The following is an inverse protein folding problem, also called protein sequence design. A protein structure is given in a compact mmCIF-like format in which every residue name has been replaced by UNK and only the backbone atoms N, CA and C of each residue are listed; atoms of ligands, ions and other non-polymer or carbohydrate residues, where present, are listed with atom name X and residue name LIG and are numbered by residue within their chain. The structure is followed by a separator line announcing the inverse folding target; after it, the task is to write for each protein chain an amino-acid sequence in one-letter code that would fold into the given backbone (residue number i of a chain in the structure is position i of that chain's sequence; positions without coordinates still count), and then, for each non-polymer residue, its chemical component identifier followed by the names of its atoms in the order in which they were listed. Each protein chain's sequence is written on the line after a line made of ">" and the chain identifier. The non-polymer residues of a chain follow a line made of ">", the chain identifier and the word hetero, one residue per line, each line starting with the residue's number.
data_IF_533598016756
#
_entry.id   IF_533598016756
#
_cell.length_a   1.000
_cell.length_b   1.000
_cell.length_c   1.000
_cell.angle_alpha   90.00
_cell.angle_beta   90.00
_cell.angle_gamma   90.00
#
_symmetry.space_group_name_H-M   'P 1'
#
loop_
_entity.id
_entity.type
_entity.pdbx_description
1 polymer ?
#
# COMPACT_ATOMS: atom_id res chain seq x y z
N UNK A 1 -12.52 -8.84 3.53
CA UNK A 1 -11.41 -8.34 2.71
C UNK A 1 -11.15 -6.76 3.96
N UNK A 2 -10.25 -6.14 3.69
CA UNK A 2 -9.57 -4.93 4.22
C UNK A 2 -10.27 -3.40 3.05
N UNK A 3 -10.94 -2.87 4.21
CA UNK A 3 -11.41 -1.55 3.46
C UNK A 3 -10.73 -0.74 3.80
N UNK A 4 -10.51 -0.16 2.69
CA UNK A 4 -8.90 0.76 2.59
C UNK A 4 -9.85 2.32 2.80
N UNK A 5 -8.24 2.94 3.83
CA UNK A 5 -8.49 4.43 3.52
C UNK A 5 -8.18 5.48 2.94
N UNK A 6 -9.19 6.11 2.38
CA UNK A 6 -8.59 7.56 1.84
C UNK A 6 -7.85 8.38 2.37
N UNK A 7 -6.81 8.44 2.03
CA UNK A 7 -6.13 10.29 2.17
C UNK A 7 -5.90 11.11 0.95
N UNK A 8 -6.93 11.89 1.29
CA UNK A 8 -6.86 13.01 0.35
C UNK A 8 -6.14 14.63 1.06
N UNK A 9 -5.57 15.18 0.07
CA UNK A 9 -4.16 16.30 0.35
C UNK A 9 -4.36 17.17 -0.74
N UNK A 10 -4.37 18.58 -0.38
CA UNK A 10 -4.38 19.36 -1.41
C UNK A 10 -2.58 19.64 -1.55
N UNK A 11 -1.53 19.04 -0.87
CA UNK A 11 -0.39 19.17 -1.38
C UNK A 11 -0.26 18.38 -2.79
N UNK A 12 0.68 18.81 -3.90
CA UNK A 12 0.77 18.24 -4.53
C UNK A 12 2.47 17.46 -4.37
N UNK A 13 1.43 16.05 -4.42
CA UNK A 13 2.00 14.60 -4.37
C UNK A 13 3.48 14.27 -5.39
N UNK A 14 2.89 15.24 -6.18
CA UNK A 14 4.01 15.10 -7.09
C UNK A 14 5.20 16.19 -7.09
N UNK A 15 5.31 16.93 -5.97
CA UNK A 15 6.58 17.61 -5.15
C UNK A 15 7.03 17.13 -3.74
N UNK A 16 6.31 17.03 -3.28
CA UNK A 16 6.37 16.26 -1.56
C UNK A 16 5.60 15.38 -1.30
N UNK A 17 6.25 14.58 0.06
CA UNK A 17 5.59 13.70 0.47
C UNK A 17 4.61 14.25 1.93
N UNK A 18 3.37 14.41 2.09
CA UNK A 18 2.56 14.72 2.75
C UNK A 18 2.83 14.24 4.31
N UNK A 19 2.78 14.76 5.08
CA UNK A 19 3.55 14.52 6.49
C UNK A 19 2.82 13.25 7.26
N UNK A 20 1.34 13.38 7.14
CA UNK A 20 0.68 11.83 7.24
C UNK A 20 1.23 10.81 6.76
N UNK A 21 1.87 10.93 5.25
CA UNK A 21 2.66 9.75 4.50
C UNK A 21 3.72 9.42 5.61
N UNK A 22 4.41 10.31 5.17
CA UNK A 22 6.12 10.12 6.52
C UNK A 22 5.98 9.64 7.97
N UNK A 23 4.67 10.10 8.42
CA UNK A 23 4.67 9.52 9.50
C UNK A 23 4.27 8.28 9.96
N UNK A 24 3.08 7.96 8.72
CA UNK A 24 2.72 6.30 8.48
C UNK A 24 3.69 5.63 8.38
N UNK A 25 4.81 5.99 7.28
CA UNK A 25 5.93 4.68 6.83
C UNK A 25 6.71 4.64 8.26
N UNK A 26 7.13 6.18 8.50
CA UNK A 26 8.22 5.81 10.05
C UNK A 26 7.29 4.85 10.90
N UNK A 27 5.71 5.15 11.36
CA UNK A 27 5.00 4.34 12.37
C UNK A 27 5.28 3.10 12.00
N UNK A 28 5.08 2.78 10.84
CA UNK A 28 5.41 0.86 10.26
C UNK A 28 6.78 0.64 10.04
N UNK A 29 7.60 1.47 10.02
CA UNK A 29 9.18 0.56 10.34
C UNK A 29 9.04 0.48 11.32
N UNK A 30 9.06 1.41 12.11
CA UNK A 30 9.65 1.24 13.76
C UNK A 30 8.45 0.51 14.63
N UNK A 31 7.61 -0.10 14.05
CA UNK A 31 6.66 -1.13 14.63
C UNK A 31 7.30 -2.39 13.97
N UNK A 32 7.59 -2.63 13.18
CA UNK A 32 8.21 -4.16 11.97
C UNK A 32 7.56 -4.81 11.08
N UNK A 33 6.79 -3.17 10.80
CA UNK A 33 5.98 -3.82 9.41
C UNK A 33 6.36 -4.02 8.19
N UNK A 34 6.45 -4.27 6.99
CA UNK A 34 6.54 -4.20 6.05
C UNK A 34 4.95 -3.11 5.15
N UNK A 35 5.84 -2.24 4.15
CA UNK A 35 4.72 -1.38 3.33
C UNK A 35 5.11 -1.37 2.13
N UNK A 36 4.00 -1.70 1.47
CA UNK A 36 3.82 -1.86 -0.43
C UNK A 36 3.50 -0.99 -0.82
N UNK A 37 4.65 0.01 -2.00
CA UNK A 37 3.97 1.24 -2.42
C UNK A 37 3.83 0.96 -3.98
N UNK A 38 2.13 1.33 -4.17
CA UNK A 38 2.14 1.49 -5.72
C UNK A 38 1.69 2.40 -6.41
N UNK A 39 2.66 2.77 -7.28
CA UNK A 39 2.73 3.76 -8.32
C UNK A 39 2.33 3.45 -9.56
N UNK A 40 1.78 4.62 -10.15
CA UNK A 40 1.60 4.04 -11.96
C UNK A 40 2.21 4.41 -12.95
N UNK A 41 3.35 4.32 -12.51
CA UNK A 41 4.63 4.42 -13.49
C UNK A 41 5.82 4.28 -13.73
N UNK A 42 7.02 3.22 -13.61
CA UNK A 42 7.96 3.44 -13.41
C UNK A 42 8.65 4.60 -13.01
N UNK A 43 8.82 6.02 -13.92
CA UNK A 43 8.71 7.06 -13.57
C UNK A 43 8.63 7.52 -12.09
N UNK A 44 7.65 7.02 -11.44
CA UNK A 44 7.22 7.22 -10.15
C UNK A 44 7.71 6.58 -9.45
N UNK A 45 8.70 5.71 -9.20
CA UNK A 45 9.06 4.63 -8.45
C UNK A 45 10.53 5.74 -7.91
N UNK A 46 11.43 6.02 -8.77
CA UNK A 46 12.60 6.66 -8.88
C UNK A 46 12.28 7.83 -8.03
N UNK A 47 11.20 8.73 -8.43
CA UNK A 47 11.15 10.01 -7.49
C UNK A 47 10.33 9.89 -6.14
N UNK A 48 9.39 8.93 -5.61
CA UNK A 48 9.16 8.38 -4.30
C UNK A 48 10.12 8.25 -3.86
N UNK A 49 11.31 6.82 -4.60
CA UNK A 49 12.50 6.68 -3.81
C UNK A 49 13.11 7.57 -3.03
N UNK A 50 13.46 8.84 -3.81
CA UNK A 50 14.22 9.60 -3.44
C UNK A 50 13.63 10.74 -2.06
N UNK A 51 12.39 10.95 -2.24
CA UNK A 51 11.64 11.19 -1.45
C UNK A 51 11.88 10.54 -0.16
N UNK A 52 11.25 9.32 -0.24
CA UNK A 52 12.06 8.35 0.92
C UNK A 52 12.83 8.19 1.51
N UNK A 53 13.82 8.07 0.78
CA UNK A 53 15.68 8.62 1.01
C UNK A 53 15.91 10.00 1.74
N UNK A 54 15.86 11.19 1.30
CA UNK A 54 15.54 12.51 1.80
C UNK A 54 15.18 12.42 3.27
N UNK A 55 13.89 11.93 3.46
CA UNK A 55 13.47 12.11 4.63
C UNK A 55 13.63 10.71 5.84
N UNK A 56 14.08 9.82 5.38
CA UNK A 56 13.97 8.25 5.85
C UNK A 56 14.76 7.65 6.36
N UNK A 57 16.11 8.16 5.37
CA UNK A 57 17.22 7.11 5.22
C UNK A 57 17.79 6.61 6.59
N UNK A 58 18.01 7.53 7.61
CA UNK A 58 18.33 6.68 9.29
C UNK A 58 17.62 5.65 9.43
N UNK A 59 16.40 5.51 9.40
CA UNK A 59 15.18 4.50 9.53
C UNK A 59 15.45 3.53 9.00
N UNK A 60 15.04 3.52 7.25
CA UNK A 60 15.46 2.50 6.05
C UNK A 60 16.52 1.72 6.17
N UNK A 61 18.42 2.04 6.62
CA UNK A 61 19.45 1.42 6.86
C UNK A 61 18.82 0.33 5.56
N UNK A 62 19.53 0.36 4.16
CA UNK A 62 18.82 -0.26 3.10
C UNK A 62 17.96 -1.01 2.87
N UNK A 63 16.85 -1.11 3.63
CA UNK A 63 15.33 -1.57 3.38
C UNK A 63 14.12 -1.22 2.65
N UNK A 64 15.01 -0.33 1.94
CA UNK A 64 14.38 0.49 0.61
C UNK A 64 14.31 -0.54 -0.43
N UNK A 65 13.59 -1.45 -1.03
CA UNK A 65 13.31 -2.28 -2.28
C UNK A 65 12.73 -1.53 -3.44
N UNK A 66 13.04 -1.52 -4.67
CA UNK A 66 12.64 -0.62 -5.77
C UNK A 66 12.68 -2.27 -6.81
N UNK A 67 10.60 -2.35 -6.77
CA UNK A 67 10.79 -3.39 -7.96
C UNK A 67 10.13 -3.27 -9.48
N UNK A 68 10.96 -3.43 -10.46
CA UNK A 68 10.43 -3.24 -11.52
C UNK A 68 10.07 -4.73 -12.24
N UNK A 69 9.43 -4.92 -13.26
CA UNK A 69 9.36 -6.31 -13.65
C UNK A 69 10.32 -7.35 -13.79
N UNK A 70 11.48 -6.27 -14.27
CA UNK A 70 12.83 -7.27 -14.30
C UNK A 70 13.61 -7.78 -12.65
N UNK A 71 13.40 -7.58 -11.82
CA UNK A 71 14.01 -7.46 -10.81
C UNK A 71 12.74 -8.48 -9.32
N UNK A 72 12.90 -9.61 -9.69
CA UNK A 72 12.40 -10.65 -9.08
C UNK A 72 13.08 -11.10 -7.82
N UNK A 73 14.12 -10.60 -7.21
CA UNK A 73 15.06 -10.62 -6.14
C UNK A 73 14.77 -9.52 -5.00
N UNK A 74 14.37 -8.51 -5.77
CA UNK A 74 13.54 -7.35 -5.10
C UNK A 74 12.90 -8.03 -3.93
N UNK A 75 11.64 -8.26 -4.99
CA UNK A 75 10.61 -9.17 -4.10
C UNK A 75 10.81 -9.92 -3.26
N UNK A 76 11.94 -11.22 -3.71
CA UNK A 76 12.40 -12.06 -2.18
C UNK A 76 12.77 -11.30 -0.98
N UNK A 77 13.97 -10.48 -1.35
CA UNK A 77 14.23 -9.70 -0.08
C UNK A 77 13.44 -8.65 0.50
N UNK A 78 12.46 -7.92 0.15
CA UNK A 78 11.13 -7.70 0.66
C UNK A 78 10.72 -8.46 1.17
N UNK A 79 10.06 -9.80 1.08
CA UNK A 79 9.44 -11.04 1.75
C UNK A 79 10.36 -11.41 2.88
N UNK A 80 11.49 -11.65 3.01
CA UNK A 80 12.09 -12.13 3.97
C UNK A 80 12.48 -11.10 4.94
N UNK A 81 12.53 -9.93 4.63
CA UNK A 81 12.85 -8.85 5.38
C UNK A 81 12.04 -8.99 6.84
N UNK A 82 12.33 -8.36 7.99
CA UNK A 82 11.01 -8.36 9.38
C UNK A 82 10.44 -6.25 9.06
N UNK A 83 11.12 -5.46 8.27
CA UNK A 83 10.40 -4.38 7.99
C UNK A 83 11.25 -3.61 7.17
N UNK A 84 10.65 -3.43 5.79
CA UNK A 84 10.64 -2.81 4.61
C UNK A 84 9.85 -2.28 3.79
N UNK A 85 10.36 -0.96 2.84
CA UNK A 85 9.46 -0.23 1.80
C UNK A 85 10.00 -0.69 0.73
N UNK A 86 8.78 -1.41 -0.20
CA UNK A 86 9.03 -1.59 -1.80
C UNK A 86 8.20 -0.88 -2.62
N UNK A 87 8.41 -0.26 -3.78
CA UNK A 87 8.20 0.46 -4.48
C UNK A 87 7.83 0.06 -5.57
N UNK A 88 7.08 -0.40 -6.29
CA UNK A 88 6.41 -0.36 -7.32
C UNK A 88 5.36 0.35 -8.54
N UNK A 89 5.32 -0.08 -10.05
CA UNK A 89 4.23 0.24 -10.31
C UNK A 89 3.76 -1.34 -11.05
N UNK A 90 4.15 -2.31 -10.63
CA UNK A 90 3.64 -3.70 -10.98
C UNK A 90 2.77 -4.23 -10.33
N UNK A 91 1.07 -3.96 -10.41
CA UNK A 91 0.25 -4.57 -10.04
C UNK A 91 -0.21 -5.90 -10.25
N UNK A 92 0.22 -6.52 -11.62
CA UNK A 92 0.20 -7.83 -12.32
C UNK A 92 1.44 -8.97 -11.89
N UNK A 93 2.12 -8.57 -10.71
CA UNK A 93 2.96 -9.47 -10.42
C UNK A 93 1.69 -9.68 -9.48
N UNK A 94 1.51 -11.22 -9.47
CA UNK A 94 1.10 -12.20 -7.99
C UNK A 94 2.63 -11.92 -7.08
N UNK A 95 1.45 -11.67 -5.82
CA UNK A 95 2.58 -11.21 -4.39
C UNK A 95 1.37 -12.30 -3.41
N UNK A 96 2.42 -13.78 -3.32
CA UNK A 96 1.87 -14.48 -2.47
C UNK A 96 2.09 -14.21 -0.99
N UNK A 97 1.35 -14.38 -0.27
CA UNK A 97 1.66 -14.12 1.36
C UNK A 97 2.51 -12.63 1.65
N UNK A 98 1.56 -11.79 1.90
CA UNK A 98 1.47 -10.67 2.33
C UNK A 98 1.45 -10.37 3.81
N UNK A 99 2.10 -11.40 4.48
CA UNK A 99 1.84 -11.22 5.97
C UNK A 99 2.63 -10.29 6.74
N UNK A 100 1.53 -9.33 7.29
CA UNK A 100 2.59 -8.26 7.92
C UNK A 100 3.10 -6.98 7.38
N UNK A 101 2.16 -7.24 6.34
CA UNK A 101 2.39 -6.18 4.77
C UNK A 101 1.27 -5.41 4.80
N UNK A 102 1.78 -3.97 4.97
CA UNK A 102 1.03 -2.57 4.49
C UNK A 102 0.52 -2.53 2.98
N UNK A 103 -0.82 -2.12 2.95
CA UNK A 103 -0.53 -1.23 1.22
C UNK A 103 -0.82 0.05 1.00
N UNK A 104 0.28 0.69 -0.14
CA UNK A 104 -0.25 1.96 -0.18
C UNK A 104 -0.40 1.92 -1.58
N UNK A 105 -1.15 3.09 -1.94
CA UNK A 105 -1.64 3.40 -3.71
C UNK A 105 -1.46 5.13 -4.10
N UNK A 106 0.07 5.47 -3.99
CA UNK A 106 0.65 6.61 -3.57
C UNK A 106 -0.35 7.61 -4.59
N UNK A 107 -0.66 7.53 -5.91
CA UNK A 107 -1.31 8.14 -6.48
C UNK A 107 -2.66 7.53 -7.51
N UNK A 108 -3.66 7.17 -6.23
CA UNK A 108 -4.41 6.69 -6.50
C UNK A 108 -5.75 7.36 -7.10
N UNK A 109 -5.57 8.59 -7.38
CA UNK A 109 -6.27 9.31 -8.61
C UNK A 109 -6.17 9.08 -9.54
N UNK A 110 -4.64 8.26 -10.31
CA UNK A 110 -4.48 8.43 -11.42
C UNK A 110 -5.61 7.17 -12.34
N UNK A 111 -6.06 7.29 -13.35
CA UNK A 111 -6.51 6.47 -14.12
C UNK A 111 -6.33 5.42 -14.41
N UNK A 112 -5.22 4.88 -14.28
CA UNK A 112 -4.55 3.49 -14.45
C UNK A 112 -4.91 2.50 -13.20
N UNK A 113 -5.31 3.27 -12.42
CA UNK A 113 -6.19 2.95 -11.32
C UNK A 113 -7.44 2.16 -11.29
N UNK A 114 -8.08 1.42 -11.64
CA UNK A 114 -9.55 1.23 -11.16
C UNK A 114 -9.66 0.34 -10.39
N UNK A 115 -11.10 0.57 -10.24
CA UNK A 115 -11.85 -0.09 -8.59
C UNK A 115 -12.03 -1.70 -8.55
N UNK A 116 -11.36 -2.37 -9.93
CA UNK A 116 -11.13 -3.80 -9.90
C UNK A 116 -9.55 -4.20 -9.34
N UNK A 117 -8.56 -3.44 -9.18
CA UNK A 117 -7.12 -3.49 -9.11
C UNK A 117 -7.01 -2.86 -7.29
N UNK A 118 -7.96 -1.63 -7.28
CA UNK A 118 -7.82 -1.40 -5.83
C UNK A 118 -8.81 -2.73 -5.16
N UNK A 119 -9.94 -3.28 -5.62
CA UNK A 119 -10.55 -4.48 -4.89
C UNK A 119 -9.56 -6.21 -4.68
N UNK A 120 -8.85 -5.88 -6.17
CA UNK A 120 -7.62 -7.08 -5.46
C UNK A 120 -6.90 -6.70 -4.48
N UNK A 121 -6.17 -5.84 -4.26
CA UNK A 121 -5.32 -4.99 -3.54
C UNK A 121 -5.83 -5.19 -1.86
N UNK A 122 -7.37 -4.64 -1.57
CA UNK A 122 -7.61 -4.85 -0.69
C UNK A 122 -8.14 -6.52 0.05
N UNK A 123 -8.47 -7.66 -1.33
CA UNK A 123 -8.15 -8.84 -0.89
C UNK A 123 -7.01 -9.65 -0.65
N UNK A 124 -5.94 -9.24 -1.31
CA UNK A 124 -4.61 -9.90 -0.97
C UNK A 124 -3.92 -9.52 -0.07
N UNK A 125 -4.17 -8.32 1.51
CA UNK A 125 -3.60 -8.02 2.36
C UNK A 125 -4.23 -9.05 3.12
N UNK A 126 -3.54 -9.97 4.11
CA UNK A 126 -4.23 -11.06 5.03
C UNK A 126 -4.16 -9.92 6.15
N UNK A 127 -5.34 -10.64 6.52
CA UNK A 127 -5.19 -10.01 8.29
C UNK A 127 -4.74 -11.19 9.48
N UNK A 128 -3.42 -10.72 9.81
CA UNK A 128 -2.67 -11.01 11.10
C UNK A 128 -2.90 -12.09 11.85
N UNK A 129 -2.35 -12.77 11.80
CA UNK A 129 -2.65 -13.86 13.39
C UNK A 129 -2.03 -12.69 14.92
N UNK A 130 -1.71 -11.69 14.94
CA UNK A 130 -1.93 -10.75 16.10
C UNK A 130 -2.18 -9.89 16.31
N UNK A 131 -3.50 -9.23 16.39
CA UNK A 131 -4.21 -8.28 16.33
C UNK A 131 -3.76 -7.00 15.53
N UNK A 132 -2.61 -6.95 14.28
CA UNK A 132 -2.86 -5.87 13.89
C UNK A 132 -3.01 -6.15 12.43
N UNK A 133 -4.30 -5.93 12.32
CA UNK A 133 -4.70 -6.26 10.73
C UNK A 133 -4.16 -5.02 9.52
N UNK A 134 -3.83 -6.15 8.24
CA UNK A 134 -2.94 -5.08 7.73
C UNK A 134 -4.26 -4.14 7.35
N UNK A 135 -3.46 -3.29 6.28
CA UNK A 135 -4.28 -1.92 6.23
C UNK A 135 -4.18 -1.56 4.52
N UNK A 136 -4.92 -0.77 4.03
CA UNK A 136 -5.04 -0.55 2.19
C UNK A 136 -4.75 1.16 2.55
N UNK A 137 -4.30 1.88 1.95
CA UNK A 137 -3.98 3.13 1.81
C UNK A 137 -4.31 3.78 0.57
N UNK A 138 -5.38 4.62 -0.10
CA UNK A 138 -5.31 5.02 -1.25
C UNK A 138 -4.60 6.60 -0.98
N UNK A 139 -3.68 7.23 -0.95
CA UNK A 139 -3.08 8.71 -0.90
C UNK A 139 -3.59 9.24 -2.53
N UNK A 140 -4.18 10.50 -2.83
CA UNK A 140 -4.96 11.10 -3.66
C UNK A 140 -4.80 12.35 -3.50
N UNK A 141 -5.01 13.66 -4.73
CA UNK A 141 -5.16 15.13 -4.15
C UNK A 141 -6.72 14.75 -4.60
N UNK A 142 -7.39 13.94 -4.85
CA UNK A 142 -9.28 14.26 -5.45
C UNK A 142 -9.46 12.72 -5.26
N UNK A 143 -10.87 12.50 -4.71
CA UNK A 143 -11.42 11.69 -4.78
C UNK A 143 -12.11 10.48 -6.44
N UNK A 144 -12.12 9.78 -6.69
CA UNK A 144 -12.69 8.85 -7.66
C UNK A 144 -13.86 8.06 -7.82
N UNK A 145 -14.22 8.07 -8.74
CA UNK A 145 -15.88 7.12 -8.57
C UNK A 145 -15.23 5.17 -8.81
N UNK A 146 -13.99 5.25 -8.50
CA UNK A 146 -13.24 3.77 -8.58
C UNK A 146 -12.60 3.25 -7.58
N UNK A 147 -12.63 4.89 -6.69
CA UNK A 147 -11.77 4.58 -5.35
C UNK A 147 -13.05 4.38 -4.33
N UNK A 148 -14.23 5.41 -4.72
CA UNK A 148 -15.75 5.24 -3.62
C UNK A 148 -15.83 3.87 -4.17
N UNK A 149 -15.95 3.35 -5.32
CA UNK A 149 -16.69 1.93 -6.05
C UNK A 149 -15.98 0.73 -4.95
N UNK A 150 -14.47 0.99 -5.09
CA UNK A 150 -13.95 -0.03 -4.40
C UNK A 150 -13.84 -0.16 -2.55
N UNK A 151 -14.25 1.08 -2.10
CA UNK A 151 -14.38 0.80 -0.64
C UNK A 151 -15.54 0.63 -0.05
N UNK A 152 -17.01 0.90 -1.30
CA UNK A 152 -18.65 0.16 -1.17
C UNK A 152 -18.20 -1.38 -1.18
N UNK A 153 -17.71 -1.95 -2.34
CA UNK A 153 -17.71 -3.44 -2.76
C UNK A 153 -17.14 -4.11 -1.29
N UNK A 154 -15.84 -3.65 -0.73
CA UNK A 154 -15.52 -4.45 0.55
C UNK A 154 -15.96 -3.90 1.60
N UNK A 155 -16.48 -3.13 1.69
CA UNK A 155 -17.47 -3.27 2.86
C UNK A 155 -18.65 -3.55 2.60
N UNK A 156 -19.35 -3.72 1.68
CA UNK A 156 -20.26 -4.63 1.27
C UNK A 156 -20.33 -6.19 1.61
N UNK A 157 -18.92 -6.42 0.92
CA UNK A 157 -18.76 -7.84 1.25
C UNK A 157 -18.34 -8.30 2.65
N UNK A 158 -17.30 -6.98 3.31
CA UNK A 158 -17.71 -6.84 4.84
C UNK A 158 -19.24 -7.31 6.06
N UNK A 159 -19.49 -7.23 5.18
CA UNK A 159 -21.33 -6.91 6.05
C UNK A 159 -21.72 -8.27 5.72
N UNK A 160 -21.57 -9.02 4.37
CA UNK A 160 -22.46 -9.76 4.06
C UNK A 160 -21.63 -10.98 4.67
N UNK A 161 -20.26 -11.17 5.17
CA UNK A 161 -19.71 -11.96 5.64
C UNK A 161 -19.72 -11.89 7.41
N UNK A 162 -20.17 -10.55 8.19
CA UNK A 162 -20.69 -10.65 9.27
C UNK A 162 -22.38 -11.58 9.67
N UNK A 163 -23.11 -11.21 8.39
CA UNK A 163 -24.32 -11.40 8.62
C UNK A 163 -24.12 -13.18 7.98
N UNK A 164 -23.09 -13.41 7.43
CA UNK A 164 -23.42 -14.79 7.23
C UNK A 164 -22.30 -15.78 8.24
N UNK A 165 -21.71 -14.77 9.55
CA UNK A 165 -21.23 -15.21 10.88
C UNK A 165 -20.22 -15.81 10.64
N UNK A 166 -19.00 -15.45 9.30
CA UNK A 166 -17.98 -15.55 8.90
C UNK A 166 -16.97 -14.62 9.71
N UNK A 167 -17.37 -13.71 10.25
CA UNK A 167 -16.50 -12.77 11.15
C UNK A 167 -16.64 -12.73 12.43
N UNK A 168 -15.54 -13.33 13.00
CA UNK A 168 -16.13 -12.87 15.34
C UNK A 168 -15.07 -11.66 15.23
N UNK A 169 -15.69 -10.73 16.29
CA UNK A 169 -15.30 -9.51 16.70
C UNK A 169 -14.22 -9.96 17.71
#
# INVERSE_FOLDING_TARGET
>A
MIEPRTILTRLDINKCIPFVVYDYLKWSITTGRKIMIFVPKEKNIKKISSYIKEYLNNLLENKLYLYDKSDEKSISKFLNSGNAVLITDSFESFMPNMKNTDIMVYFADNSKFTYKKFVYLCGSVVRGEKDLKGEVIFLANRETEDMEKAKNITRNFNKEAWNMGLLSV
#
